data_IF_196061828620
#
_entry.id   IF_196061828620
#
_cell.length_a   1.000
_cell.length_b   1.000
_cell.length_c   1.000
_cell.angle_alpha   90.00
_cell.angle_beta   90.00
_cell.angle_gamma   90.00
#
_symmetry.space_group_name_H-M   'P 1'
#
loop_
_entity.id
_entity.type
_entity.pdbx_description
1 polymer ?
#
# COMPACT_ATOMS: atom_id res chain seq x y z
N UNK A 1 -16.12 -13.76 -17.68
CA UNK A 1 -15.33 -12.46 -16.95
C UNK A 1 -16.13 -13.24 -15.66
N UNK A 2 -14.94 -13.43 -14.42
CA UNK A 2 -15.87 -13.19 -12.80
C UNK A 2 -15.09 -12.42 -12.50
N UNK A 3 -16.09 -11.47 -11.57
CA UNK A 3 -15.79 -10.48 -10.78
C UNK A 3 -16.52 -11.01 -9.46
N UNK A 4 -15.23 -10.80 -8.41
CA UNK A 4 -15.90 -10.74 -7.11
C UNK A 4 -14.72 -10.16 -6.01
N UNK A 5 -15.45 -9.39 -5.22
CA UNK A 5 -15.22 -8.53 -4.13
C UNK A 5 -15.26 -9.15 -3.02
N UNK A 6 -14.13 -8.71 -2.20
CA UNK A 6 -13.89 -9.87 -0.56
C UNK A 6 -13.16 -8.25 0.16
N UNK A 7 -14.00 -8.07 1.54
CA UNK A 7 -13.87 -7.53 2.47
C UNK A 7 -12.91 -7.67 3.48
N UNK A 8 -11.53 -7.31 3.99
CA UNK A 8 -10.85 -7.20 5.55
C UNK A 8 -11.11 -6.68 6.24
N UNK A 9 -11.08 -7.14 7.36
CA UNK A 9 -11.47 -6.08 8.70
C UNK A 9 -10.23 -6.16 9.65
N UNK A 10 -9.46 -5.52 10.11
CA UNK A 10 -8.92 -5.55 11.42
C UNK A 10 -8.67 -4.15 11.97
N UNK A 11 -8.97 -3.79 13.20
CA UNK A 11 -8.95 -2.28 14.33
C UNK A 11 -9.52 -1.36 13.20
N UNK A 12 -9.48 -0.41 13.06
CA UNK A 12 -9.78 0.84 11.89
C UNK A 12 -9.99 0.41 10.71
N UNK A 13 -9.01 -0.57 10.27
CA UNK A 13 -8.83 -0.95 8.82
C UNK A 13 -9.62 -1.97 7.97
N UNK A 14 -10.27 -1.30 7.02
CA UNK A 14 -10.83 -2.14 5.67
C UNK A 14 -9.99 -2.27 4.62
N UNK A 15 -9.48 -3.44 4.33
CA UNK A 15 -9.02 -3.85 2.90
C UNK A 15 -9.96 -4.56 2.06
N UNK A 16 -10.09 -4.23 1.06
CA UNK A 16 -11.30 -4.30 0.30
C UNK A 16 -10.32 -5.05 -1.29
N UNK A 17 -10.60 -6.09 -1.35
CA UNK A 17 -9.93 -7.00 -3.03
C UNK A 17 -11.10 -6.97 -3.97
N UNK A 18 -10.40 -6.46 -4.91
CA UNK A 18 -11.10 -6.65 -6.04
C UNK A 18 -10.76 -7.86 -7.19
N UNK A 19 -11.42 -9.11 -7.39
CA UNK A 19 -10.75 -10.27 -8.25
C UNK A 19 -11.36 -10.01 -9.58
N UNK A 20 -10.37 -10.75 -10.42
CA UNK A 20 -11.31 -10.27 -11.25
C UNK A 20 -10.48 -11.40 -12.63
N UNK A 21 -11.16 -12.38 -12.97
CA UNK A 21 -11.06 -13.99 -14.04
C UNK A 21 -9.42 -14.22 -12.97
N UNK A 22 -9.82 -14.60 -11.54
CA UNK A 22 -8.86 -15.37 -10.67
C UNK A 22 -7.76 -14.58 -10.42
N UNK A 23 -7.58 -13.26 -10.45
CA UNK A 23 -6.72 -12.76 -10.51
C UNK A 23 -6.89 -11.28 -9.16
N UNK A 24 -5.78 -10.58 -8.86
CA UNK A 24 -6.12 -9.51 -7.79
C UNK A 24 -6.03 -8.26 -8.69
N UNK A 25 -6.90 -7.97 -8.95
CA UNK A 25 -7.03 -6.73 -10.24
C UNK A 25 -6.84 -5.51 -9.22
N UNK A 26 -7.51 -5.38 -8.07
CA UNK A 26 -6.50 -4.20 -7.66
C UNK A 26 -7.10 -4.16 -5.94
N UNK A 27 -6.91 -3.53 -5.21
CA UNK A 27 -7.34 -3.72 -3.89
C UNK A 27 -7.71 -1.85 -3.36
N UNK A 28 -8.36 -1.57 -2.27
CA UNK A 28 -8.82 -0.83 -1.76
C UNK A 28 -8.78 -0.38 -0.52
N UNK A 29 -7.94 0.54 0.35
CA UNK A 29 -7.60 0.96 1.74
C UNK A 29 -8.66 1.89 1.89
N UNK A 30 -9.64 1.87 3.34
CA UNK A 30 -9.75 2.80 4.09
C UNK A 30 -10.34 2.47 5.63
N UNK A 31 -10.63 3.32 6.20
CA UNK A 31 -11.29 3.07 7.64
C UNK A 31 -12.19 2.07 7.52
N UNK A 32 -12.34 1.33 8.67
CA UNK A 32 -13.60 0.11 8.73
C UNK A 32 -14.91 0.63 8.95
N UNK A 33 -15.82 2.20 9.48
CA UNK A 33 -16.49 2.61 10.01
C UNK A 33 -17.11 2.25 8.61
N UNK A 34 -18.12 1.80 8.61
CA UNK A 34 -19.39 1.88 7.59
C UNK A 34 -19.62 0.22 6.82
N UNK A 35 -17.96 -0.41 7.03
CA UNK A 35 -17.76 -1.63 6.12
C UNK A 35 -18.14 -2.90 6.73
N UNK A 36 -18.19 -4.15 6.08
CA UNK A 36 -18.67 -5.13 6.74
C UNK A 36 -17.48 -6.47 5.80
N UNK A 37 -17.35 -7.45 7.35
CA UNK A 37 -16.67 -8.29 6.69
C UNK A 37 -17.40 -8.79 5.50
N UNK A 38 -16.21 -9.36 4.78
CA UNK A 38 -17.23 -10.44 3.76
C UNK A 38 -15.33 -11.44 3.18
N UNK A 39 -15.57 -12.78 3.45
CA UNK A 39 -14.19 -13.41 2.90
C UNK A 39 -15.00 -14.66 1.99
N UNK A 40 -14.32 -15.00 0.90
CA UNK A 40 -14.93 -16.18 0.27
C UNK A 40 -14.11 -16.94 -0.08
N UNK A 41 -12.71 -16.57 0.35
CA UNK A 41 -11.71 -17.93 -0.64
C UNK A 41 -10.26 -17.78 0.49
N UNK A 42 -9.73 -18.50 0.40
CA UNK A 42 -8.29 -19.04 1.24
C UNK A 42 -7.47 -17.34 1.10
N UNK A 43 -7.59 -17.55 -0.14
CA UNK A 43 -6.37 -15.75 -0.03
C UNK A 43 -7.06 -14.78 0.82
N UNK A 44 -8.48 -14.71 0.46
CA UNK A 44 -8.98 -13.50 1.69
C UNK A 44 -8.83 -13.84 2.60
N UNK A 45 -8.96 -15.30 3.33
CA UNK A 45 -8.49 -15.70 4.71
C UNK A 45 -7.12 -15.14 5.25
N UNK A 46 -6.24 -15.97 3.76
CA UNK A 46 -4.96 -15.29 4.80
C UNK A 46 -4.70 -14.07 4.55
N UNK A 47 -5.12 -13.00 3.80
CA UNK A 47 -5.19 -11.59 3.73
C UNK A 47 -5.81 -10.92 4.90
N UNK A 48 -6.54 -11.20 5.65
CA UNK A 48 -7.52 -11.23 6.54
C UNK A 48 -6.55 -11.15 7.71
N UNK A 49 -5.95 -12.46 7.90
CA UNK A 49 -4.79 -12.48 8.56
C UNK A 49 -3.50 -12.29 8.75
N UNK A 50 -3.05 -12.10 7.71
CA UNK A 50 -2.27 -11.00 7.93
C UNK A 50 -2.68 -9.33 8.39
N UNK A 51 -3.62 -8.91 7.70
CA UNK A 51 -4.14 -7.57 8.21
C UNK A 51 -4.12 -7.58 9.69
N UNK A 52 -4.72 -8.32 10.48
CA UNK A 52 -4.81 -8.38 11.60
C UNK A 52 -3.16 -8.43 12.39
N UNK A 53 -2.52 -9.33 11.60
CA UNK A 53 -0.95 -9.41 12.38
C UNK A 53 -0.48 -7.78 12.39
N UNK A 54 -1.00 -7.17 10.84
CA UNK A 54 -0.25 -5.75 10.56
C UNK A 54 -0.97 -4.56 12.07
N UNK A 55 -1.97 -4.67 12.02
CA UNK A 55 -2.94 -3.70 12.87
C UNK A 55 -2.38 -4.22 14.07
N UNK A 56 -1.97 -5.46 14.80
CA UNK A 56 -1.74 -5.76 15.73
C UNK A 56 -0.01 -5.27 15.80
N UNK A 57 0.56 -4.60 15.46
CA UNK A 57 2.05 -4.14 15.07
C UNK A 57 3.07 -5.01 14.72
N UNK A 58 2.75 -6.60 13.80
CA UNK A 58 3.54 -7.40 14.02
C UNK A 58 3.77 -6.73 12.39
N UNK A 59 4.90 -7.90 12.24
CA UNK A 59 5.03 -8.06 10.73
C UNK A 59 3.97 -9.23 9.82
N UNK A 60 3.49 -8.53 8.71
CA UNK A 60 1.95 -9.02 8.30
C UNK A 60 2.40 -10.83 7.50
N UNK A 61 3.70 -10.39 6.70
CA UNK A 61 3.82 -11.37 5.97
C UNK A 61 2.70 -11.35 4.91
N UNK A 62 2.18 -10.60 3.90
CA UNK A 62 1.07 -10.41 3.45
C UNK A 62 1.15 -11.57 2.45
N UNK A 63 0.23 -12.58 2.26
CA UNK A 63 0.43 -13.30 0.90
C UNK A 63 0.42 -13.28 -0.18
N UNK A 64 0.83 -14.11 -0.74
CA UNK A 64 1.67 -14.14 -2.52
C UNK A 64 0.14 -14.83 -3.11
N UNK A 65 -0.28 -13.37 -3.46
CA UNK A 65 -1.66 -13.78 -4.76
C UNK A 65 -1.07 -13.46 -6.15
N UNK A 66 -1.78 -13.85 -6.96
CA UNK A 66 -1.41 -13.35 -8.32
C UNK A 66 -2.21 -11.85 -8.80
N UNK A 67 -1.38 -11.31 -8.06
CA UNK A 67 -1.45 -9.83 -8.57
C UNK A 67 -1.31 -9.54 -10.06
N UNK A 68 -2.55 -8.79 -10.88
CA UNK A 68 -2.44 -8.27 -12.00
C UNK A 68 -1.87 -7.30 -12.39
N UNK A 69 -0.68 -7.08 -13.24
CA UNK A 69 0.39 -6.45 -13.45
C UNK A 69 -0.13 -5.35 -14.42
N UNK A 70 -1.21 -5.73 -15.93
CA UNK A 70 -1.12 -5.68 -16.84
C UNK A 70 -1.74 -3.84 -16.65
N UNK A 71 -0.87 -2.74 -17.78
CA UNK A 71 -1.73 -2.06 -18.29
C UNK A 71 -0.84 -1.10 -17.33
N UNK A 72 0.05 -1.44 -16.58
CA UNK A 72 1.79 -0.73 -15.59
C UNK A 72 2.90 -0.58 -16.91
N UNK A 73 3.64 0.09 -17.22
CA UNK A 73 4.60 0.57 -17.22
C UNK A 73 5.54 -0.07 -17.02
N UNK A 74 7.03 -0.15 -17.77
CA UNK A 74 7.92 -0.81 -17.05
C UNK A 74 8.81 -0.16 -16.03
N UNK A 75 8.12 1.45 -16.53
CA UNK A 75 9.05 2.26 -15.01
C UNK A 75 8.65 1.67 -13.31
N UNK A 76 7.14 1.79 -14.05
CA UNK A 76 6.17 1.60 -12.89
C UNK A 76 6.52 0.22 -11.92
N UNK A 77 6.78 -0.83 -12.52
CA UNK A 77 6.67 -1.66 -12.46
C UNK A 77 7.98 -2.25 -11.55
N UNK A 78 9.36 -1.24 -12.17
CA UNK A 78 10.58 -0.77 -11.16
C UNK A 78 10.47 -0.39 -10.44
N UNK A 79 9.50 0.98 -10.53
CA UNK A 79 9.62 1.69 -8.97
C UNK A 79 8.79 1.07 -7.67
N UNK A 80 7.41 0.18 -8.13
CA UNK A 80 6.68 -0.64 -7.28
C UNK A 80 7.65 -1.36 -6.85
N UNK A 81 8.49 -2.63 -7.46
CA UNK A 81 9.59 -3.55 -7.20
C UNK A 81 10.44 -2.87 -6.33
N UNK A 82 10.97 -1.32 -6.24
CA UNK A 82 12.07 -0.94 -5.38
C UNK A 82 11.17 -0.74 -4.39
N UNK A 83 10.43 0.05 -4.50
CA UNK A 83 8.79 -0.22 -2.69
C UNK A 83 8.60 -1.12 -2.12
N UNK A 84 8.45 -2.32 -2.72
CA UNK A 84 8.06 -3.70 -2.19
C UNK A 84 9.34 -3.75 -1.27
N UNK A 85 11.09 -3.40 -1.58
CA UNK A 85 12.28 -3.48 -0.29
C UNK A 85 12.11 -2.68 0.44
N UNK A 86 11.38 -1.41 0.67
CA UNK A 86 11.68 -0.61 1.78
C UNK A 86 10.95 -1.15 2.70
N UNK A 87 11.69 -1.89 3.93
CA UNK A 87 11.52 -2.15 5.32
C UNK A 87 10.27 -1.57 6.13
N UNK A 88 9.48 -2.09 6.73
CA UNK A 88 8.82 -1.45 7.77
C UNK A 88 9.27 -0.61 8.98
N UNK A 89 8.50 0.66 8.95
CA UNK A 89 9.58 1.93 9.98
C UNK A 89 10.40 2.56 9.60
N UNK A 90 10.64 2.22 8.17
CA UNK A 90 10.91 3.40 7.29
C UNK A 90 10.56 4.18 6.45
N UNK A 91 11.22 5.09 5.92
CA UNK A 91 10.27 6.33 4.74
C UNK A 91 11.75 6.89 4.10
N UNK A 92 10.87 6.94 2.59
CA UNK A 92 12.36 7.00 1.66
C UNK A 92 11.50 8.60 0.56
N UNK A 93 12.29 9.21 0.15
CA UNK A 93 11.29 10.21 -0.32
C UNK A 93 10.85 9.85 -2.06
N UNK A 94 10.18 10.75 -3.05
CA UNK A 94 10.13 9.95 -4.35
C UNK A 94 11.52 10.00 -4.62
N UNK A 95 12.40 11.35 -4.39
CA UNK A 95 13.74 11.27 -5.41
C UNK A 95 14.35 10.24 -4.90
N UNK A 96 14.50 9.89 -3.69
CA UNK A 96 15.23 8.57 -3.38
C UNK A 96 14.66 7.33 -4.55
N UNK A 97 13.31 7.07 -3.97
CA UNK A 97 12.67 5.74 -5.21
C UNK A 97 12.76 5.90 -6.68
N UNK A 98 12.87 7.37 -7.52
CA UNK A 98 13.36 7.92 -8.17
C UNK A 98 15.21 7.06 -8.82
N UNK A 99 15.72 7.62 -8.21
CA UNK A 99 16.97 7.47 -8.15
C UNK A 99 17.53 5.77 -8.34
N UNK A 100 16.83 5.02 -7.08
CA UNK A 100 16.61 3.79 -7.07
C UNK A 100 16.20 2.95 -8.29
N UNK A 101 15.15 3.19 -9.21
CA UNK A 101 14.52 2.75 -10.06
C UNK A 101 14.89 3.54 -11.30
N UNK A 102 16.50 4.08 -11.37
CA UNK A 102 17.15 4.43 -12.63
C UNK A 102 16.60 5.85 -12.63
N UNK A 103 16.19 6.59 -12.45
CA UNK A 103 15.62 7.76 -12.86
C UNK A 103 15.65 9.13 -12.38
N UNK A 104 17.01 9.48 -11.81
CA UNK A 104 16.91 10.65 -10.38
C UNK A 104 16.23 11.49 -10.48
N UNK A 105 15.73 11.94 -11.76
CA UNK A 105 14.78 13.33 -11.98
C UNK A 105 13.16 12.91 -12.14
N UNK A 106 13.00 11.75 -11.83
CA UNK A 106 11.45 11.42 -12.22
C UNK A 106 10.58 11.41 -10.97
N UNK A 107 11.07 12.76 -10.00
CA UNK A 107 10.45 12.54 -8.62
C UNK A 107 8.55 12.19 -8.81
N UNK A 108 8.13 13.37 -9.99
CA UNK A 108 7.06 13.40 -10.18
C UNK A 108 6.45 12.17 -10.43
N UNK A 109 7.17 11.39 -11.65
CA UNK A 109 6.70 10.61 -12.15
C UNK A 109 6.23 9.22 -11.09
N UNK A 110 7.07 9.48 -10.10
CA UNK A 110 7.14 8.14 -9.18
C UNK A 110 5.83 9.10 -8.14
N UNK A 111 5.39 10.07 -7.72
CA UNK A 111 4.33 10.70 -7.36
C UNK A 111 2.99 9.86 -8.05
N UNK A 112 3.23 10.45 -9.65
CA UNK A 112 1.79 9.34 -10.16
C UNK A 112 1.98 8.20 -9.82
N UNK A 113 2.65 7.50 -10.61
CA UNK A 113 2.81 5.75 -9.71
C UNK A 113 2.56 5.48 -8.73
N UNK A 114 2.48 6.20 -7.51
CA UNK A 114 2.06 5.94 -5.84
C UNK A 114 0.87 6.63 -6.09
N UNK A 115 0.35 7.86 -6.63
CA UNK A 115 -1.09 7.69 -6.44
C UNK A 115 -2.29 6.56 -7.23
N UNK A 116 -1.50 5.81 -8.58
CA UNK A 116 -1.85 4.74 -9.30
C UNK A 116 -1.80 3.23 -8.73
N UNK A 117 -1.05 3.15 -7.70
CA UNK A 117 -0.41 1.77 -7.28
C UNK A 117 -1.99 1.11 -6.56
N UNK A 118 -1.98 -0.06 -7.46
CA UNK A 118 -3.50 -1.14 -7.44
C UNK A 118 -3.34 -1.66 -5.80
N UNK A 119 -2.53 -1.71 -5.17
CA UNK A 119 -2.72 -2.64 -4.21
C UNK A 119 -1.44 -2.14 -3.22
N UNK A 120 -2.44 -0.96 -2.85
CA UNK A 120 -2.10 -0.20 -1.13
C UNK A 120 -1.87 -1.09 -0.12
N UNK A 121 -0.76 -0.52 1.00
CA UNK A 121 -0.63 -1.24 2.01
C UNK A 121 0.71 -2.62 1.99
N UNK A 122 -0.06 -3.79 0.64
CA UNK A 122 1.01 -4.78 0.33
C UNK A 122 1.77 -3.87 -0.77
N UNK A 123 1.87 -2.93 -1.08
CA UNK A 123 3.14 -2.29 -1.75
C UNK A 123 3.30 -0.83 -0.84
N UNK A 124 3.76 -0.48 -0.45
CA UNK A 124 3.79 0.16 0.53
C UNK A 124 3.63 1.60 0.69
N UNK A 125 2.88 1.78 -0.46
CA UNK A 125 2.88 3.46 -0.90
C UNK A 125 3.03 4.63 0.16
N UNK A 126 2.64 4.18 1.23
CA UNK A 126 2.24 5.03 2.33
C UNK A 126 3.98 5.72 2.68
N UNK A 127 5.02 4.76 2.63
CA UNK A 127 6.09 4.94 2.96
C UNK A 127 7.16 5.77 2.62
N UNK A 128 6.27 6.50 1.54
CA UNK A 128 6.82 7.49 0.32
C UNK A 128 6.69 8.98 0.46
N UNK A 129 7.52 9.64 1.01
CA UNK A 129 6.65 10.67 1.85
C UNK A 129 7.84 11.97 0.92
N UNK A 130 7.62 13.22 1.62
CA UNK A 130 8.20 14.28 0.81
C UNK A 130 9.69 14.73 1.24
N UNK A 131 10.41 15.10 0.80
CA UNK A 131 12.25 15.60 0.94
C UNK A 131 12.68 15.51 2.28
N UNK A 132 11.79 16.35 2.59
CA UNK A 132 11.93 16.79 4.57
C UNK A 132 11.00 16.11 5.19
N UNK A 133 10.43 14.76 5.12
CA UNK A 133 9.84 14.16 5.76
C UNK A 133 8.10 13.97 5.58
N UNK A 134 7.99 15.16 4.79
CA UNK A 134 6.68 15.85 4.80
C UNK A 134 5.67 14.97 4.06
N UNK A 135 4.23 15.00 5.30
CA UNK A 135 3.42 14.18 4.52
C UNK A 135 2.73 14.73 3.21
N UNK A 136 3.15 13.80 2.22
CA UNK A 136 2.69 14.08 0.59
C UNK A 136 1.13 13.53 0.36
N UNK A 137 0.55 13.88 -0.75
CA UNK A 137 -0.74 12.84 -1.08
C UNK A 137 -0.73 11.16 -0.82
N UNK A 138 -2.07 11.03 -0.66
CA UNK A 138 -2.14 9.26 -0.33
C UNK A 138 -3.43 9.31 -0.30
N UNK A 139 -4.36 8.30 -1.47
CA UNK A 139 -5.38 8.29 -2.00
C UNK A 139 -6.70 7.91 -0.45
N UNK A 140 -6.52 7.44 0.18
CA UNK A 140 -6.47 6.56 1.56
C UNK A 140 -6.92 7.97 2.59
N UNK A 141 -5.87 9.24 2.02
CA UNK A 141 -5.72 10.54 2.97
C UNK A 141 -4.93 10.26 4.01
N UNK A 142 -4.63 11.78 4.28
CA UNK A 142 -3.19 12.31 5.12
C UNK A 142 -2.86 11.00 6.30
N UNK A 143 -4.15 11.15 7.11
CA UNK A 143 -5.11 10.37 8.46
C UNK A 143 -4.27 9.08 8.75
N UNK A 144 -4.60 8.70 7.25
CA UNK A 144 -4.70 7.06 6.95
C UNK A 144 -3.20 6.79 6.65
N UNK A 145 -2.42 7.31 6.15
CA UNK A 145 -0.80 7.60 6.21
C UNK A 145 -0.05 7.93 7.44
N UNK A 146 -0.41 8.47 8.20
CA UNK A 146 -0.12 8.87 9.45
C UNK A 146 -0.25 7.84 10.26
N UNK A 147 -1.42 7.02 10.54
CA UNK A 147 -1.82 5.90 11.05
C UNK A 147 -0.88 5.16 10.51
N UNK A 148 -0.72 4.36 9.58
CA UNK A 148 0.07 3.23 9.09
C UNK A 148 1.73 3.45 9.38
N UNK A 149 1.96 4.93 9.14
CA UNK A 149 3.17 4.60 9.63
C UNK A 149 3.63 4.71 11.31
N UNK A 150 2.70 5.49 12.06
CA UNK A 150 2.61 5.04 13.60
C UNK A 150 2.42 3.84 13.93
N UNK A 151 1.53 3.01 12.58
CA UNK A 151 1.96 1.35 13.45
C UNK A 151 2.73 0.88 12.72
N UNK A 152 3.93 1.03 12.03
CA UNK A 152 5.27 0.97 11.38
C UNK A 152 6.02 1.03 12.72
N UNK A 153 5.89 2.12 13.42
CA UNK A 153 6.89 2.77 14.33
C UNK A 153 8.07 3.54 13.73
N UNK A 154 7.38 4.19 12.41
CA UNK A 154 8.30 5.07 11.63
C UNK A 154 8.83 6.55 12.20
N UNK A 155 9.38 7.42 12.65
CA UNK A 155 9.85 8.21 13.20
C UNK A 155 8.51 9.27 13.21
N UNK A 156 7.69 9.62 13.91
CA UNK A 156 6.13 10.38 13.44
C UNK A 156 6.72 11.38 13.61
N UNK A 157 7.14 12.31 14.69
CA UNK A 157 7.90 13.12 15.29
C UNK A 157 8.64 14.22 14.17
N UNK A 158 9.18 13.53 13.06
CA UNK A 158 9.63 13.99 11.98
C UNK A 158 8.90 14.03 10.97
N UNK A 159 8.29 13.76 10.56
CA UNK A 159 6.79 13.49 9.95
C UNK A 159 5.97 15.47 9.78
N UNK A 160 5.96 16.05 8.73
CA UNK A 160 5.71 17.22 8.63
C UNK A 160 3.82 16.95 7.89
N UNK A 161 3.15 18.15 8.19
CA UNK A 161 2.20 17.96 7.41
C UNK A 161 2.52 19.02 5.88
N UNK A 162 1.98 18.76 5.07
CA UNK A 162 1.64 19.61 4.03
C UNK A 162 0.80 21.14 4.00
#
# INVERSE_FOLDING_TARGET
>A
MTHATETCLAGPLALTIQWRDGEVANMSLAWSKGKTLSLRTEAGEAMQAALERYVAGEEPRWPDLPYRWQGLSEFARTVLDALTRVPRGQMVSYGWLAARAGRPKAARAVGRIMAQNPFPLVIPCHRVVGANGALTGFGPGLDMKRYLLGREGAPADKLQKD
#
